data_IF_888865683732
#
_entry.id   IF_888865683732
#
_cell.length_a   1.000
_cell.length_b   1.000
_cell.length_c   1.000
_cell.angle_alpha   90.00
_cell.angle_beta   90.00
_cell.angle_gamma   90.00
#
_symmetry.space_group_name_H-M   'P 1'
#
loop_
_entity.id
_entity.type
_entity.pdbx_description
1 polymer ?
#
# COMPACT_ATOMS: atom_id res chain seq x y z
N UNK A 1 23.19 14.87 45.89
CA UNK A 1 24.04 14.77 45.32
C UNK A 1 23.59 13.47 43.77
N UNK A 2 23.04 14.21 42.90
CA UNK A 2 23.27 13.46 41.31
C UNK A 2 23.27 12.15 40.97
N UNK A 3 21.72 11.55 41.79
CA UNK A 3 21.83 10.38 41.17
C UNK A 3 19.85 9.74 40.89
N UNK A 4 19.25 10.98 41.33
CA UNK A 4 18.00 10.65 40.99
C UNK A 4 17.13 11.79 40.01
N UNK A 5 17.63 12.56 39.34
CA UNK A 5 17.19 13.47 38.55
C UNK A 5 17.79 12.88 36.84
N UNK A 6 17.84 12.07 36.53
CA UNK A 6 18.45 11.61 34.82
C UNK A 6 17.20 10.79 34.89
N UNK A 7 16.64 9.56 35.49
CA UNK A 7 15.40 8.65 34.97
C UNK A 7 14.45 9.63 34.23
N UNK A 8 13.99 10.49 34.95
CA UNK A 8 12.70 11.70 34.53
C UNK A 8 13.12 12.11 33.14
N UNK A 9 13.93 12.55 32.56
CA UNK A 9 14.58 13.38 31.59
C UNK A 9 14.63 13.03 30.16
N UNK A 10 14.48 11.44 30.14
CA UNK A 10 14.36 10.86 28.61
C UNK A 10 12.69 10.05 28.16
N UNK A 11 11.95 10.36 28.92
CA UNK A 11 10.65 9.98 28.73
C UNK A 11 9.75 11.48 27.71
N UNK A 12 10.30 12.25 28.02
CA UNK A 12 9.05 13.44 27.46
C UNK A 12 10.01 14.41 25.93
N UNK A 13 10.86 13.88 24.99
CA UNK A 13 11.06 14.03 24.06
C UNK A 13 10.77 13.29 22.98
N UNK A 14 11.41 12.01 22.55
CA UNK A 14 11.75 11.06 21.45
C UNK A 14 10.27 10.17 21.82
N UNK A 15 9.61 9.66 23.13
CA UNK A 15 8.73 8.90 22.90
C UNK A 15 7.57 9.21 22.78
N UNK A 16 7.24 10.68 23.22
CA UNK A 16 6.06 11.44 23.24
C UNK A 16 6.33 11.97 21.32
N UNK A 17 7.12 12.40 20.56
CA UNK A 17 7.43 12.06 19.65
C UNK A 17 6.78 10.98 18.51
N UNK A 18 7.09 10.45 19.13
CA UNK A 18 6.54 8.90 18.50
C UNK A 18 5.20 8.32 18.72
N UNK A 19 4.95 8.78 19.81
CA UNK A 19 3.82 8.70 19.98
C UNK A 19 3.01 9.77 19.90
N UNK A 20 2.97 11.00 19.36
CA UNK A 20 2.49 11.74 18.71
C UNK A 20 2.31 11.38 16.96
N UNK A 21 3.34 11.01 16.09
CA UNK A 21 3.60 11.14 15.22
C UNK A 21 2.97 9.22 14.60
N UNK A 22 2.94 8.59 15.60
CA UNK A 22 1.96 7.56 15.52
C UNK A 22 -0.02 7.70 15.34
N UNK A 23 0.08 8.78 16.15
CA UNK A 23 -1.52 9.24 16.27
C UNK A 23 -1.13 9.86 14.68
N UNK A 24 -0.36 11.34 14.06
CA UNK A 24 -1.05 11.62 12.51
C UNK A 24 -0.54 10.82 11.88
N UNK A 25 0.69 9.78 11.47
CA UNK A 25 0.76 8.74 10.79
C UNK A 25 -0.30 7.93 10.30
N UNK A 26 -1.63 7.74 11.43
CA UNK A 26 -2.77 6.66 11.11
C UNK A 26 -3.60 7.78 10.58
N UNK A 27 -4.02 9.31 10.88
CA UNK A 27 -4.56 10.22 9.85
C UNK A 27 -4.50 10.46 8.73
N UNK A 28 -2.78 10.46 8.42
CA UNK A 28 -2.50 10.88 7.37
C UNK A 28 -2.62 9.54 6.24
N UNK A 29 -2.18 8.22 7.05
CA UNK A 29 -2.86 7.45 6.22
C UNK A 29 -4.21 7.15 6.13
N UNK A 30 -5.42 7.56 6.62
CA UNK A 30 -6.79 7.30 6.04
C UNK A 30 -7.01 8.41 5.18
N UNK A 31 -6.17 9.21 5.30
CA UNK A 31 -6.18 10.62 4.74
C UNK A 31 -6.01 10.27 2.70
N UNK A 32 -5.16 9.77 3.11
CA UNK A 32 -4.22 8.91 1.99
C UNK A 32 -4.80 8.16 1.25
N UNK A 33 -5.84 7.21 1.95
CA UNK A 33 -6.67 6.39 1.07
C UNK A 33 -7.75 7.18 0.51
N UNK A 34 -8.28 8.28 1.35
CA UNK A 34 -9.36 8.86 0.93
C UNK A 34 -8.92 9.65 -0.60
N UNK A 35 -7.76 10.12 -0.40
CA UNK A 35 -7.41 11.05 -1.82
C UNK A 35 -6.93 9.92 -2.98
N UNK A 36 -6.31 9.06 -2.67
CA UNK A 36 -6.48 7.71 -3.37
C UNK A 36 -7.69 7.48 -4.57
N UNK A 37 -8.77 7.22 -3.57
CA UNK A 37 -10.45 6.80 -4.12
C UNK A 37 -10.84 8.44 -4.32
N UNK A 38 -10.59 9.23 -4.28
CA UNK A 38 -11.28 10.80 -5.38
C UNK A 38 -10.66 10.78 -6.37
N UNK A 39 -8.92 10.94 -6.11
CA UNK A 39 -8.85 10.52 -7.31
C UNK A 39 -9.28 10.10 -8.83
N UNK A 40 -9.34 8.49 -8.06
CA UNK A 40 -9.45 7.59 -8.88
C UNK A 40 -11.00 7.79 -9.52
N UNK A 41 -11.89 7.98 -8.01
CA UNK A 41 -13.40 7.96 -8.97
C UNK A 41 -13.40 9.00 -9.73
N UNK A 42 -12.83 10.69 -9.84
CA UNK A 42 -12.56 11.62 -10.78
C UNK A 42 -12.11 11.05 -12.30
N UNK A 43 -10.94 10.57 -11.92
CA UNK A 43 -10.10 10.10 -13.11
C UNK A 43 -11.09 9.17 -14.11
N UNK A 44 -12.09 7.89 -13.78
CA UNK A 44 -12.52 7.52 -14.34
C UNK A 44 -14.35 7.28 -14.09
N UNK A 45 -14.52 8.42 -13.79
CA UNK A 45 -15.72 8.98 -13.75
C UNK A 45 -16.77 7.83 -13.43
N UNK A 46 -16.19 6.81 -12.11
CA UNK A 46 -16.97 5.53 -11.86
C UNK A 46 -16.66 5.85 -10.74
N UNK A 47 -17.45 5.01 -9.92
CA UNK A 47 -17.23 4.81 -8.88
C UNK A 47 -16.77 2.95 -8.11
N UNK A 48 -17.04 2.27 -9.61
CA UNK A 48 -16.76 1.14 -9.34
C UNK A 48 -15.46 0.44 -9.46
N UNK A 49 -14.69 1.28 -10.41
CA UNK A 49 -13.34 1.07 -11.07
C UNK A 49 -12.66 1.29 -9.40
N UNK A 50 -12.35 2.62 -8.58
CA UNK A 50 -11.81 3.03 -7.44
C UNK A 50 -11.79 1.69 -6.83
N UNK A 51 -13.40 1.03 -6.30
CA UNK A 51 -13.83 0.25 -5.66
C UNK A 51 -12.96 -0.98 -5.54
N UNK A 52 -13.15 -2.03 -6.69
CA UNK A 52 -11.92 -2.99 -7.45
C UNK A 52 -10.80 -2.51 -7.19
N UNK A 53 -10.29 -1.49 -7.42
CA UNK A 53 -8.81 -1.28 -6.78
C UNK A 53 -8.24 -1.08 -5.53
N UNK A 54 -9.48 -0.74 -4.68
CA UNK A 54 -9.16 -0.79 -3.52
C UNK A 54 -9.41 -2.04 -2.41
N UNK A 55 -9.60 -2.74 -3.02
CA UNK A 55 -9.92 -4.27 -2.70
C UNK A 55 -8.70 -4.79 -2.62
N UNK A 56 -7.57 -4.40 -3.18
CA UNK A 56 -6.53 -5.21 -3.46
C UNK A 56 -5.58 -4.84 -2.48
N UNK A 57 -5.80 -3.60 -1.49
CA UNK A 57 -4.99 -2.96 -0.74
C UNK A 57 -4.98 -3.46 0.38
N UNK A 58 -5.88 -4.03 1.09
CA UNK A 58 -5.90 -5.09 2.31
C UNK A 58 -4.99 -6.20 1.96
N UNK A 59 -4.95 -6.90 1.06
CA UNK A 59 -4.01 -8.28 0.84
C UNK A 59 -2.66 -7.74 0.21
N UNK A 60 -2.25 -6.41 0.00
CA UNK A 60 -1.06 -6.14 0.25
C UNK A 60 -0.52 -5.73 1.68
N UNK A 61 -1.62 -4.96 1.81
CA UNK A 61 -1.02 -4.94 3.40
C UNK A 61 -1.10 -5.88 4.34
N UNK A 62 -1.59 -6.90 3.79
CA UNK A 62 -1.47 -8.06 4.59
C UNK A 62 -0.25 -8.72 4.48
N UNK A 63 0.32 -9.24 3.03
CA UNK A 63 1.30 -9.76 2.81
C UNK A 63 2.84 -9.15 3.63
N UNK A 64 2.43 -7.46 3.85
CA UNK A 64 3.49 -6.59 4.09
C UNK A 64 3.72 -6.89 6.00
N UNK A 65 2.81 -7.07 6.77
CA UNK A 65 2.41 -7.30 7.99
C UNK A 65 3.14 -8.88 8.33
N UNK A 66 2.52 -9.45 7.47
CA UNK A 66 3.19 -10.96 7.65
C UNK A 66 4.39 -11.34 7.58
N UNK A 67 5.28 -10.31 6.49
CA UNK A 67 6.45 -10.40 6.33
C UNK A 67 7.36 -9.88 8.00
N UNK A 68 6.51 -8.55 7.98
CA UNK A 68 7.61 -8.04 9.11
C UNK A 68 7.26 -9.36 10.70
N UNK A 69 5.79 -9.78 10.35
CA UNK A 69 5.66 -10.70 11.65
C UNK A 69 6.74 -11.96 11.97
N UNK A 70 6.64 -12.50 10.45
CA UNK A 70 7.67 -13.60 10.01
C UNK A 70 9.36 -13.03 10.45
N UNK A 71 9.76 -11.92 10.24
CA UNK A 71 10.86 -11.13 10.57
C UNK A 71 11.14 -10.70 12.46
N UNK A 72 9.80 -10.62 13.07
CA UNK A 72 9.95 -9.94 14.53
C UNK A 72 10.06 -8.85 14.43
N UNK A 73 10.09 -8.06 13.52
CA UNK A 73 10.14 -6.78 13.14
C UNK A 73 9.07 -5.70 13.66
N UNK A 74 9.28 -4.79 14.41
CA UNK A 74 8.13 -3.89 15.07
C UNK A 74 7.62 -2.97 14.34
N UNK A 75 6.33 -2.54 14.59
CA UNK A 75 5.71 -1.75 13.15
C UNK A 75 6.08 -0.10 13.71
N UNK A 76 6.88 0.31 12.92
CA UNK A 76 7.84 1.74 13.38
C UNK A 76 7.53 2.44 12.39
N UNK A 77 8.14 4.11 12.14
CA UNK A 77 7.52 5.11 10.74
C UNK A 77 7.91 4.89 9.58
N UNK A 78 9.30 3.96 9.62
CA UNK A 78 9.69 2.94 8.37
C UNK A 78 8.95 2.50 7.71
N UNK A 79 8.06 1.38 8.53
CA UNK A 79 7.23 0.13 8.16
C UNK A 79 6.30 1.16 7.35
N UNK A 80 5.45 2.47 8.09
CA UNK A 80 4.38 3.09 7.55
C UNK A 80 4.64 3.43 6.74
N UNK A 81 5.65 4.62 6.27
CA UNK A 81 6.27 4.83 5.00
C UNK A 81 6.15 3.57 4.09
N UNK A 82 6.70 2.94 4.42
CA UNK A 82 6.47 1.60 3.74
C UNK A 82 5.20 1.27 3.13
N UNK A 83 4.37 0.96 4.08
CA UNK A 83 2.92 0.55 4.02
C UNK A 83 1.98 1.49 2.71
N UNK A 84 2.42 3.10 2.86
CA UNK A 84 2.20 3.84 1.70
C UNK A 84 2.80 3.52 0.52
N UNK A 85 4.01 3.15 0.32
CA UNK A 85 4.63 2.97 -1.06
C UNK A 85 3.87 1.90 -1.47
N UNK A 86 3.83 1.05 -0.56
CA UNK A 86 3.29 -0.49 -1.40
C UNK A 86 1.51 -0.68 -1.59
N UNK A 87 1.30 0.44 -0.98
CA UNK A 87 -0.76 0.71 -1.31
C UNK A 87 -0.58 1.17 -2.92
N UNK A 88 0.49 2.22 -2.79
CA UNK A 88 0.63 2.53 -4.26
C UNK A 88 0.86 1.67 -5.65
N UNK A 89 2.11 0.82 -5.01
CA UNK A 89 2.54 -0.19 -6.10
C UNK A 89 1.47 -0.99 -6.33
N UNK A 90 0.64 -1.62 -5.33
CA UNK A 90 -0.65 -2.10 -5.56
C UNK A 90 -1.58 -1.52 -6.27
N UNK A 91 -1.85 -0.53 -5.75
CA UNK A 91 -3.04 -0.05 -6.78
C UNK A 91 -2.69 0.49 -8.51
N UNK A 92 -1.55 0.56 -8.60
CA UNK A 92 -1.15 0.93 -9.90
C UNK A 92 -1.39 -0.62 -10.83
N UNK A 93 -1.12 -2.23 -10.01
CA UNK A 93 -1.11 -3.01 -10.67
C UNK A 93 -2.47 -2.89 -11.05
N UNK A 94 -3.37 -2.93 -9.88
CA UNK A 94 -4.71 -3.47 -9.98
C UNK A 94 -5.41 -2.71 -10.83
N UNK A 95 -5.38 -1.16 -10.70
CA UNK A 95 -5.55 -0.31 -11.90
C UNK A 95 -5.52 -0.43 -13.40
N UNK A 96 -4.20 -1.26 -13.75
CA UNK A 96 -3.70 -1.99 -14.83
C UNK A 96 -4.50 -2.94 -15.53
N UNK A 97 -4.90 -4.07 -14.52
CA UNK A 97 -5.66 -5.02 -14.38
C UNK A 97 -7.32 -4.52 -15.06
N UNK A 98 -8.12 -4.01 -14.20
CA UNK A 98 -9.31 -3.22 -13.99
C UNK A 98 -9.53 -2.95 -15.24
N UNK A 99 -8.72 -1.81 -15.85
CA UNK A 99 -8.82 -0.84 -16.81
C UNK A 99 -9.22 -1.93 -18.39
N UNK A 100 -7.98 -2.73 -18.25
CA UNK A 100 -7.64 -3.88 -19.77
C UNK A 100 -9.01 -4.29 -19.39
N UNK A 101 -10.00 -5.18 -18.61
CA UNK A 101 -10.90 -5.74 -18.44
C UNK A 101 -12.24 -5.27 -18.80
N UNK A 102 -11.99 -3.82 -18.40
CA UNK A 102 -12.88 -2.99 -18.84
C UNK A 102 -13.04 -2.69 -20.27
N UNK A 103 -11.75 -2.33 -20.65
CA UNK A 103 -11.78 -2.29 -22.25
C UNK A 103 -12.04 -3.47 -23.24
N UNK A 104 -11.95 -4.73 -22.78
CA UNK A 104 -11.95 -5.95 -23.20
C UNK A 104 -13.37 -6.63 -23.02
N UNK A 105 -14.55 -5.87 -21.96
CA UNK A 105 -15.52 -5.58 -21.73
C UNK A 105 -15.78 -4.95 -22.91
N UNK A 106 -15.51 -3.76 -23.31
CA UNK A 106 -16.71 -3.14 -23.97
C UNK A 106 -16.32 -2.84 -25.75
N UNK A 107 -14.98 -4.28 -25.77
CA UNK A 107 -14.80 -4.42 -27.23
C UNK A 107 -15.69 -5.99 -27.22
N UNK A 108 -16.44 -6.37 -26.26
CA UNK A 108 -17.58 -7.35 -26.63
C UNK A 108 -17.93 -8.40 -25.47
N UNK A 109 -16.21 -8.14 -25.12
CA UNK A 109 -16.48 -10.39 -24.39
C UNK A 109 -16.92 -10.24 -23.28
N UNK A 110 -17.44 -11.26 -22.55
CA UNK A 110 -17.78 -11.78 -21.34
C UNK A 110 -16.94 -11.10 -19.97
N UNK A 111 -17.65 -10.83 -18.69
CA UNK A 111 -16.48 -10.64 -17.45
C UNK A 111 -15.67 -11.25 -17.29
N UNK A 112 -15.53 -12.21 -17.72
CA UNK A 112 -14.74 -13.74 -17.17
C UNK A 112 -13.71 -13.90 -18.24
N UNK A 113 -13.93 -13.86 -19.51
CA UNK A 113 -13.27 -13.70 -20.39
C UNK A 113 -12.39 -12.71 -20.53
N UNK A 114 -13.32 -11.09 -20.23
CA UNK A 114 -12.37 -9.90 -20.09
C UNK A 114 -11.50 -10.31 -19.15
N UNK A 115 -11.50 -10.22 -18.02
CA UNK A 115 -10.79 -10.62 -16.89
C UNK A 115 -9.31 -11.83 -16.94
N UNK A 116 -10.06 -13.08 -17.65
CA UNK A 116 -9.16 -13.77 -17.48
C UNK A 116 -7.92 -13.21 -18.66
N UNK A 117 -8.70 -12.44 -20.04
CA UNK A 117 -7.03 -12.28 -20.80
C UNK A 117 -6.56 -11.11 -19.90
N UNK A 118 -7.23 -10.11 -19.72
CA UNK A 118 -6.47 -9.22 -19.12
C UNK A 118 -5.19 -9.45 -18.13
N UNK A 119 -5.62 -10.51 -17.08
CA UNK A 119 -4.90 -11.05 -16.33
C UNK A 119 -3.49 -11.69 -17.03
N UNK A 120 -3.82 -12.55 -18.24
CA UNK A 120 -2.53 -12.98 -18.67
C UNK A 120 -1.84 -12.02 -19.46
N UNK A 121 -2.48 -10.61 -20.24
CA UNK A 121 -1.42 -10.05 -20.72
C UNK A 121 -0.71 -8.94 -20.16
N UNK A 122 -1.20 -8.72 -18.58
CA UNK A 122 -0.63 -8.18 -17.04
C UNK A 122 0.07 -9.21 -16.58
N UNK A 123 0.24 -10.43 -16.71
CA UNK A 123 1.15 -11.07 -15.81
C UNK A 123 2.62 -10.65 -15.58
N UNK A 124 3.29 -10.53 -17.41
CA UNK A 124 4.73 -10.57 -17.50
C UNK A 124 5.17 -9.17 -17.15
N UNK A 125 4.47 -8.16 -17.50
CA UNK A 125 4.67 -6.49 -16.99
C UNK A 125 4.68 -6.79 -15.15
N UNK A 126 3.64 -7.05 -14.72
CA UNK A 126 3.51 -7.34 -13.36
C UNK A 126 4.65 -8.34 -12.38
N UNK A 127 4.62 -9.07 -13.23
CA UNK A 127 6.06 -10.02 -12.42
C UNK A 127 7.47 -9.10 -12.63
N UNK A 128 7.59 -8.48 -13.89
CA UNK A 128 8.86 -7.89 -14.05
C UNK A 128 8.77 -6.42 -13.00
N UNK A 129 7.47 -5.79 -12.64
CA UNK A 129 7.72 -4.49 -11.74
C UNK A 129 7.91 -5.46 -10.06
N UNK A 130 7.14 -6.16 -10.19
CA UNK A 130 7.27 -7.06 -8.63
C UNK A 130 8.74 -7.35 -8.18
N UNK A 131 9.48 -8.52 -8.92
CA UNK A 131 10.78 -8.68 -8.97
C UNK A 131 11.77 -7.31 -8.82
N UNK A 132 11.07 -6.61 -10.21
CA UNK A 132 12.51 -5.49 -9.74
C UNK A 132 12.69 -4.68 -7.96
N UNK A 133 11.26 -4.53 -8.23
CA UNK A 133 11.24 -4.07 -6.60
C UNK A 133 11.72 -4.74 -5.26
N UNK A 134 11.46 -5.65 -5.20
CA UNK A 134 11.53 -6.71 -4.43
C UNK A 134 13.12 -7.17 -4.68
N UNK A 135 13.91 -7.19 -5.44
CA UNK A 135 15.32 -6.85 -6.04
C UNK A 135 16.08 -5.96 -5.26
N UNK A 136 15.03 -4.90 -5.59
CA UNK A 136 15.88 -3.21 -4.90
C UNK A 136 15.75 -3.29 -3.94
N UNK A 137 15.34 -3.48 -3.33
CA UNK A 137 15.10 -3.73 -1.80
C UNK A 137 15.54 -4.18 -1.15
N UNK A 138 16.43 -5.20 -1.57
CA UNK A 138 16.68 -6.37 -0.68
C UNK A 138 18.08 -5.89 -0.07
N UNK A 139 18.64 -4.65 -0.41
CA UNK A 139 20.45 -4.45 -0.08
C UNK A 139 20.07 -3.43 1.07
N UNK A 140 17.89 -3.33 1.05
CA UNK A 140 18.42 -2.59 2.29
C UNK A 140 17.50 -3.09 3.64
N UNK A 141 17.45 -4.44 3.41
CA UNK A 141 16.69 -5.19 4.03
C UNK A 141 17.73 -6.32 5.13
#
# INVERSE_FOLDING_TARGET
NRASGTASRTMNGITFQELKAGSIASVVFALAIVFVFLILAAQYESWAMPFMVLLAVPLALFGAFAALWVRGMQIDVYSQIGFVMLIGLAAKNAILIVEFARRRREEGLTIVEASMEAARLRLRPILMTAFAFILGVVPLM
#
